data_IF_096387117645
#
_entry.id   IF_096387117645
#
_cell.length_a   1.000
_cell.length_b   1.000
_cell.length_c   1.000
_cell.angle_alpha   90.00
_cell.angle_beta   90.00
_cell.angle_gamma   90.00
#
_symmetry.space_group_name_H-M   'P 1'
#
loop_
_entity.id
_entity.type
_entity.pdbx_description
1 polymer ?
#
# COMPACT_ATOMS: atom_id res chain seq x y z
N UNK A 1 17.66 -32.46 10.97
CA UNK A 1 17.52 -31.24 11.64
C UNK A 1 18.19 -30.43 9.88
N UNK A 2 17.02 -30.02 9.16
CA UNK A 2 17.43 -29.28 7.82
C UNK A 2 17.49 -27.91 8.37
N UNK A 3 18.62 -27.25 8.21
CA UNK A 3 18.94 -25.34 8.31
C UNK A 3 17.48 -24.81 7.50
N UNK A 4 16.81 -24.42 8.48
CA UNK A 4 15.74 -23.04 7.94
C UNK A 4 17.00 -22.17 7.15
N UNK A 5 17.22 -21.96 6.22
CA UNK A 5 17.67 -21.14 5.66
C UNK A 5 17.09 -20.05 5.03
N UNK A 6 17.50 -19.11 6.59
CA UNK A 6 16.42 -17.57 6.49
C UNK A 6 17.68 -16.84 5.01
N UNK A 7 16.85 -17.17 3.52
CA UNK A 7 17.35 -16.28 2.39
C UNK A 7 17.00 -15.20 3.02
N UNK A 8 17.63 -14.24 3.36
CA UNK A 8 17.20 -12.66 3.15
C UNK A 8 16.17 -12.32 3.30
N UNK A 9 15.72 -12.26 4.38
CA UNK A 9 14.51 -11.08 4.32
C UNK A 9 15.06 -9.51 4.15
N UNK A 10 15.26 -9.01 3.66
CA UNK A 10 15.33 -7.77 2.92
C UNK A 10 14.03 -7.23 2.54
N UNK A 11 13.27 -6.06 2.67
CA UNK A 11 11.42 -6.15 3.16
C UNK A 11 11.78 -6.92 1.12
N UNK A 12 10.55 -6.80 1.69
CA UNK A 12 9.40 -7.22 0.44
C UNK A 12 9.15 -5.71 -0.24
N UNK A 13 8.09 -6.52 -1.51
CA UNK A 13 7.43 -4.85 -1.90
C UNK A 13 6.02 -4.41 -1.00
N UNK A 14 6.12 -3.13 -1.47
CA UNK A 14 4.67 -2.87 -0.21
C UNK A 14 3.57 -2.19 -0.61
N UNK A 15 2.75 -2.48 -0.74
CA UNK A 15 1.00 -1.82 -1.03
C UNK A 15 0.92 -0.69 -0.12
N UNK A 16 0.31 0.25 -0.77
CA UNK A 16 -0.21 1.40 -0.06
C UNK A 16 -1.42 1.94 -0.53
N UNK A 17 -2.47 1.79 0.15
CA UNK A 17 -4.18 2.46 -0.21
C UNK A 17 -4.59 3.11 0.87
N UNK A 18 -4.99 4.22 0.34
CA UNK A 18 -5.95 4.85 1.36
C UNK A 18 -7.38 4.36 1.19
N UNK A 19 -8.09 4.59 2.42
CA UNK A 19 -9.57 3.69 2.95
C UNK A 19 -10.46 4.85 3.34
N UNK A 20 -11.74 4.55 3.71
CA UNK A 20 -12.34 5.12 5.04
C UNK A 20 -11.38 5.68 6.30
N UNK A 21 -11.50 6.93 6.62
CA UNK A 21 -10.82 6.60 7.57
C UNK A 21 -11.17 6.51 9.32
N UNK A 22 -10.73 5.87 9.87
CA UNK A 22 -10.90 4.71 11.18
C UNK A 22 -10.16 5.61 12.39
N UNK A 23 -10.80 5.41 13.68
CA UNK A 23 -9.97 6.13 14.77
C UNK A 23 -10.00 5.03 15.78
N UNK A 24 -8.48 4.27 15.59
CA UNK A 24 -8.22 3.60 16.64
C UNK A 24 -8.24 3.93 18.08
N UNK A 25 -8.02 5.01 18.68
CA UNK A 25 -7.47 6.15 19.67
C UNK A 25 -8.28 7.00 19.41
N UNK A 26 -8.78 8.65 20.76
CA UNK A 26 -9.29 9.49 20.30
C UNK A 26 -8.09 10.20 19.44
N UNK A 27 -8.23 11.13 18.44
CA UNK A 27 -6.81 11.84 18.11
C UNK A 27 -6.32 11.62 16.73
N UNK A 28 -6.49 9.58 17.00
CA UNK A 28 -5.81 9.09 16.18
C UNK A 28 -6.76 8.95 14.71
N UNK A 29 -6.76 9.86 13.78
CA UNK A 29 -7.11 9.24 12.28
C UNK A 29 -5.88 8.35 11.46
N UNK A 30 -6.80 7.07 11.24
CA UNK A 30 -6.13 6.19 10.32
C UNK A 30 -7.06 6.14 9.16
N UNK A 31 -6.05 6.75 7.57
CA UNK A 31 -7.12 6.60 6.47
C UNK A 31 -6.17 6.56 5.06
N UNK A 32 -4.94 5.88 5.52
CA UNK A 32 -3.98 5.17 4.62
C UNK A 32 -3.50 3.88 5.15
N UNK A 33 -3.12 2.98 4.74
CA UNK A 33 -2.75 1.51 4.70
C UNK A 33 -1.26 1.45 3.80
N UNK A 34 -0.30 0.58 4.89
CA UNK A 34 0.53 -0.19 4.00
C UNK A 34 1.03 -1.15 4.72
N UNK A 35 0.84 -2.23 3.79
CA UNK A 35 0.93 -3.59 4.01
C UNK A 35 2.28 -4.48 3.03
N UNK A 36 2.42 -5.26 3.27
CA UNK A 36 3.28 -5.91 2.66
C UNK A 36 2.68 -6.85 1.37
N UNK A 37 3.54 -6.83 0.40
CA UNK A 37 2.56 -7.29 -0.70
C UNK A 37 2.12 -8.41 -0.81
N UNK A 38 2.89 -9.81 -0.10
CA UNK A 38 2.41 -11.21 0.01
C UNK A 38 1.09 -11.24 0.98
N UNK A 39 0.75 -9.78 1.42
CA UNK A 39 -1.11 -9.89 2.21
C UNK A 39 -1.81 -10.30 1.17
N UNK A 40 -1.83 -9.87 0.18
CA UNK A 40 -2.71 -10.46 -1.05
C UNK A 40 -2.69 -11.89 -1.52
N UNK A 41 -1.56 -12.32 -0.78
CA UNK A 41 -1.53 -14.18 -1.36
C UNK A 41 -2.38 -14.47 0.09
N UNK A 42 -3.20 -13.91 1.09
CA UNK A 42 -3.62 -14.38 2.44
C UNK A 42 -5.23 -15.13 1.46
N UNK A 43 -5.26 -16.13 2.03
CA UNK A 43 -6.85 -17.06 2.10
C UNK A 43 -8.07 -16.28 1.98
N UNK A 44 -8.14 -14.98 3.20
CA UNK A 44 -9.37 -14.38 2.93
C UNK A 44 -8.89 -13.29 1.95
N UNK A 45 -8.09 -13.04 1.59
CA UNK A 45 -8.18 -11.94 0.55
C UNK A 45 -8.64 -12.79 -0.84
N UNK A 46 -9.82 -12.35 -1.58
CA UNK A 46 -10.49 -13.13 -2.80
C UNK A 46 -9.47 -13.29 -4.05
N UNK A 47 -9.39 -14.52 -4.16
CA UNK A 47 -8.31 -14.96 -4.61
C UNK A 47 -9.57 -15.42 -6.37
N UNK A 48 -8.80 -15.21 -7.57
CA UNK A 48 -7.49 -15.09 -8.03
C UNK A 48 -7.41 -13.64 -8.14
N UNK A 49 -8.03 -12.62 -7.78
CA UNK A 49 -7.34 -11.04 -7.53
C UNK A 49 -6.47 -10.88 -6.62
N UNK A 50 -6.52 -10.85 -5.69
CA UNK A 50 -5.09 -10.90 -4.88
C UNK A 50 -3.89 -11.74 -5.54
N UNK A 51 -3.64 -12.63 -5.75
CA UNK A 51 -2.84 -13.18 -6.25
C UNK A 51 -2.28 -12.27 -7.69
N UNK A 52 -3.32 -12.20 -8.63
CA UNK A 52 -3.26 -11.30 -10.00
C UNK A 52 -2.30 -9.72 -9.51
N UNK A 53 -2.98 -8.88 -8.64
CA UNK A 53 -2.38 -8.02 -8.12
C UNK A 53 -1.41 -7.85 -7.71
N UNK A 54 -1.08 -8.97 -6.49
CA UNK A 54 0.47 -9.38 -6.11
C UNK A 54 1.46 -9.53 -7.36
N UNK A 55 1.05 -10.34 -8.33
CA UNK A 55 2.22 -10.29 -9.38
C UNK A 55 2.37 -9.14 -10.10
N UNK A 56 1.49 -7.95 -10.27
CA UNK A 56 2.00 -7.29 -10.76
C UNK A 56 2.25 -5.90 -10.03
N UNK A 57 2.39 -6.36 -8.66
CA UNK A 57 2.61 -5.25 -7.74
C UNK A 57 4.13 -5.11 -7.81
N UNK A 58 4.75 -7.12 -7.56
CA UNK A 58 6.17 -7.16 -7.38
C UNK A 58 7.04 -7.41 -9.09
N UNK A 59 6.64 -7.38 -10.02
CA UNK A 59 6.91 -7.66 -11.59
C UNK A 59 7.67 -6.47 -11.59
N UNK A 60 8.68 -6.16 -11.45
CA UNK A 60 9.75 -5.33 -12.08
C UNK A 60 10.19 -4.38 -10.59
N UNK A 61 9.56 -4.73 -9.67
CA UNK A 61 9.94 -3.99 -8.16
C UNK A 61 11.36 -4.19 -7.62
N UNK A 62 11.85 -3.28 -6.57
CA UNK A 62 12.87 -3.69 -5.96
C UNK A 62 12.47 -3.74 -4.71
N UNK A 63 13.07 -4.39 -3.89
CA UNK A 63 12.73 -5.36 -2.28
C UNK A 63 12.76 -3.73 -1.70
N UNK A 64 11.71 -3.20 -0.61
CA UNK A 64 11.45 -2.22 -0.19
C UNK A 64 10.95 -0.67 -0.52
N UNK A 65 10.54 -1.33 -1.93
CA UNK A 65 9.81 -0.37 -2.30
C UNK A 65 8.73 0.11 -2.13
N UNK A 66 7.40 1.06 -2.00
CA UNK A 66 6.44 1.32 -1.47
C UNK A 66 5.68 1.99 -2.54
N UNK A 67 4.31 0.51 -3.16
CA UNK A 67 4.00 1.37 -4.55
C UNK A 67 2.23 1.51 -4.32
N UNK A 68 1.84 2.64 -4.24
CA UNK A 68 1.00 3.55 -3.79
C UNK A 68 -0.22 3.17 -5.01
N UNK A 69 -1.36 2.10 -4.63
CA UNK A 69 -2.68 1.82 -5.55
C UNK A 69 -2.80 2.83 -6.75
N UNK A 70 -2.94 3.74 -6.80
CA UNK A 70 -2.64 4.53 -7.65
C UNK A 70 -1.69 4.67 -9.20
N UNK A 71 -0.53 4.06 -8.37
CA UNK A 71 0.76 3.90 -9.41
C UNK A 71 0.23 2.95 -10.36
N UNK A 72 -0.44 1.50 -9.36
CA UNK A 72 -0.46 0.65 -9.92
C UNK A 72 -1.81 0.80 -11.16
N UNK A 73 -2.42 1.76 -10.47
CA UNK A 73 -3.97 2.12 -11.56
C UNK A 73 -3.50 2.59 -12.67
N UNK A 74 -2.01 3.70 -12.42
CA UNK A 74 -1.53 4.17 -13.75
C UNK A 74 -0.90 3.14 -14.63
N UNK A 75 -0.28 2.50 -14.41
CA UNK A 75 0.13 1.52 -15.04
C UNK A 75 -0.36 0.60 -15.65
N UNK A 76 -2.29 0.26 -15.57
CA UNK A 76 -3.11 -0.20 -15.52
C UNK A 76 -3.89 0.60 -16.59
N UNK A 77 -3.41 1.45 -17.80
CA UNK A 77 -3.51 2.20 -18.30
C UNK A 77 -4.35 3.08 -17.79
N UNK A 78 -4.24 4.04 -16.49
CA UNK A 78 -5.35 4.79 -15.87
C UNK A 78 -6.56 3.89 -15.37
N UNK A 79 -6.09 2.93 -15.25
CA UNK A 79 -7.23 2.25 -14.86
C UNK A 79 -7.93 1.26 -15.48
N UNK A 80 -8.47 1.15 -16.63
CA UNK A 80 -8.92 0.98 -17.53
C UNK A 80 -8.68 -0.89 -17.68
N UNK A 81 -7.76 -1.02 -17.64
CA UNK A 81 -7.01 -2.23 -17.19
C UNK A 81 -7.60 -3.02 -16.46
N UNK A 82 -7.94 -2.73 -15.25
CA UNK A 82 -8.56 -3.13 -13.82
C UNK A 82 -9.08 -4.33 -13.93
N UNK A 83 -10.23 -4.96 -14.72
CA UNK A 83 -11.36 -5.37 -15.45
C UNK A 83 -10.73 -7.15 -16.03
N UNK A 84 -9.55 -6.66 -16.06
CA UNK A 84 -8.40 -7.87 -16.76
C UNK A 84 -7.74 -8.45 -15.57
N UNK A 85 -7.32 -7.52 -14.45
CA UNK A 85 -6.69 -8.09 -13.23
C UNK A 85 -7.20 -8.48 -12.11
N UNK A 86 -8.44 -7.68 -11.63
CA UNK A 86 -9.20 -7.90 -10.59
C UNK A 86 -9.73 -6.65 -10.06
N UNK A 87 -11.03 -7.73 -8.62
CA UNK A 87 -11.96 -6.01 -8.36
C UNK A 87 -10.87 -5.82 -7.05
N UNK A 88 -10.09 -4.45 -7.41
CA UNK A 88 -9.17 -4.13 -6.66
C UNK A 88 -10.01 -3.37 -5.24
N UNK A 89 -10.94 -2.74 -5.34
CA UNK A 89 -11.67 -2.20 -4.24
C UNK A 89 -12.45 -3.70 -3.31
N UNK A 90 -12.82 -4.30 -4.02
CA UNK A 90 -12.79 -5.36 -3.50
C UNK A 90 -11.79 -6.13 -2.09
N UNK A 91 -10.59 -6.12 -3.16
CA UNK A 91 -9.22 -6.72 -2.58
C UNK A 91 -8.85 -6.05 -1.29
N UNK A 92 -8.75 -3.91 -1.63
CA UNK A 92 -8.33 -3.12 -0.54
C UNK A 92 -9.60 -3.25 0.85
N UNK A 93 -10.82 -3.82 0.46
CA UNK A 93 -11.45 -4.16 1.69
C UNK A 93 -11.39 -5.26 2.25
N UNK A 94 -10.80 -6.49 1.32
CA UNK A 94 -10.52 -8.17 2.86
C UNK A 94 -9.51 -7.16 3.08
N UNK A 95 -8.09 -7.12 2.90
CA UNK A 95 -6.65 -6.64 3.27
C UNK A 95 -7.27 -5.59 4.59
N UNK A 96 -7.96 -4.21 4.72
CA UNK A 96 -8.97 -4.11 5.58
C UNK A 96 -9.24 -4.34 6.46
N UNK A 97 -9.98 -5.68 6.29
CA UNK A 97 -10.83 -6.88 7.55
C UNK A 97 -9.30 -7.40 7.42
N UNK A 98 -8.31 -7.68 7.01
CA UNK A 98 -6.71 -8.63 7.74
C UNK A 98 -6.68 -8.10 8.67
N UNK A 99 -6.02 -6.49 8.52
CA UNK A 99 -5.16 -5.40 9.16
C UNK A 99 -6.63 -5.18 11.08
N UNK A 100 -7.76 -4.86 10.44
CA UNK A 100 -8.48 -4.55 11.79
C UNK A 100 -8.28 -6.35 12.67
N UNK A 101 -8.57 -7.68 12.09
CA UNK A 101 -8.46 -8.59 12.58
C UNK A 101 -6.53 -9.44 13.44
N UNK A 102 -5.82 -8.26 12.85
CA UNK A 102 -4.27 -8.26 13.22
C UNK A 102 -4.36 -10.18 12.49
N UNK A 103 -4.57 -10.63 11.38
CA UNK A 103 -4.19 -11.42 10.48
C UNK A 103 -3.17 -10.84 9.05
N UNK A 104 -2.34 -9.77 9.39
CA UNK A 104 -1.47 -9.51 8.82
C UNK A 104 -0.97 -7.78 9.73
N UNK A 105 0.69 -7.75 9.17
CA UNK A 105 0.53 -6.49 10.14
C UNK A 105 0.92 -6.01 9.15
N UNK A 106 0.35 -4.36 9.07
CA UNK A 106 0.14 -3.44 8.76
C UNK A 106 0.77 -1.89 9.25
N UNK A 107 1.21 -0.64 8.48
CA UNK A 107 1.11 0.01 8.79
C UNK A 107 0.33 1.32 8.88
N UNK A 108 -0.40 2.03 9.94
CA UNK A 108 -1.52 2.97 9.47
C UNK A 108 -0.82 4.04 9.78
N UNK A 109 -1.34 5.00 8.66
CA UNK A 109 -1.18 6.15 8.74
C UNK A 109 -2.15 7.30 8.23
N UNK A 110 -2.10 8.31 9.35
CA UNK A 110 -2.82 9.45 9.00
C UNK A 110 -2.78 10.54 8.33
N UNK A 111 -2.29 10.10 6.79
CA UNK A 111 -2.08 11.08 5.95
C UNK A 111 -2.74 12.69 6.24
N UNK A 112 -2.38 13.78 6.14
CA UNK A 112 -2.78 15.52 5.61
C UNK A 112 -3.29 15.59 4.63
N UNK A 113 -4.72 15.64 4.13
CA UNK A 113 -5.24 15.82 3.13
C UNK A 113 -4.60 15.52 1.55
N UNK A 114 -3.74 17.22 1.46
CA UNK A 114 -2.65 16.86 0.41
C UNK A 114 -1.75 15.52 0.38
N UNK A 115 -1.10 15.48 1.49
CA UNK A 115 -0.49 13.73 1.04
C UNK A 115 -1.25 12.65 0.49
N UNK A 116 -2.36 12.63 1.08
CA UNK A 116 -3.45 11.64 0.73
C UNK A 116 -3.96 11.99 -0.55
N UNK A 117 -3.94 13.16 -0.98
CA UNK A 117 -4.48 12.96 -2.41
C UNK A 117 -3.52 12.47 -3.18
N UNK A 118 -2.26 13.37 -3.03
CA UNK A 118 -0.55 12.63 -3.45
C UNK A 118 -0.35 11.30 -4.04
N UNK A 119 -0.46 10.66 -2.85
CA UNK A 119 -0.75 8.97 -3.09
C UNK A 119 -1.69 8.97 -3.73
N UNK A 120 -3.14 8.83 -3.74
CA UNK A 120 -3.84 8.72 -4.40
C UNK A 120 -4.22 9.28 -6.19
N UNK A 121 -3.26 9.89 -6.14
CA UNK A 121 -3.48 10.50 -7.78
C UNK A 121 -2.21 9.74 -8.20
N UNK A 122 -2.55 9.92 -9.71
CA UNK A 122 -1.23 9.06 -10.49
C UNK A 122 0.40 9.64 -10.48
N UNK A 123 0.62 8.91 -10.80
CA UNK A 123 2.21 9.26 -10.52
C UNK A 123 3.64 10.68 -11.09
N UNK A 124 2.71 11.09 -12.52
CA UNK A 124 2.68 12.31 -13.11
C UNK A 124 1.65 13.60 -12.90
N UNK A 125 0.49 13.15 -11.91
CA UNK A 125 -0.31 13.99 -11.96
C UNK A 125 0.53 15.36 -10.90
N UNK A 126 -0.58 16.65 -10.87
CA UNK A 126 -0.47 17.35 -10.32
C UNK A 126 -2.20 18.08 -9.27
N UNK A 127 -2.00 18.10 -8.10
CA UNK A 127 -3.15 18.49 -7.10
C UNK A 127 -3.03 19.31 -7.15
N UNK A 128 -4.08 20.66 -6.83
CA UNK A 128 -4.39 21.56 -6.65
C UNK A 128 -5.10 22.09 -5.09
N UNK A 129 -4.72 22.61 -3.84
CA UNK A 129 -5.61 23.19 -2.93
C UNK A 129 -6.07 24.50 -3.32
N UNK A 130 -7.30 24.76 -2.99
CA UNK A 130 -7.54 25.90 -2.59
C UNK A 130 -7.60 26.49 -1.77
N UNK A 131 -7.12 27.50 -1.42
CA UNK A 131 -6.62 28.41 -0.26
C UNK A 131 -7.50 29.93 0.16
N UNK A 132 -8.30 29.79 0.78
CA UNK A 132 -9.83 30.24 1.17
C UNK A 132 -9.41 31.72 1.40
N UNK A 133 -7.92 32.04 2.24
CA UNK A 133 -7.22 33.20 2.55
C UNK A 133 -6.88 34.02 1.91
N UNK A 134 -6.15 33.39 0.88
CA UNK A 134 -5.14 33.84 -0.41
C UNK A 134 -6.41 34.17 -1.29
N UNK A 135 -7.48 33.46 -1.86
CA UNK A 135 -8.29 33.10 -2.49
C UNK A 135 -7.44 32.26 -3.82
N UNK A 136 -6.44 31.69 -4.14
CA UNK A 136 -5.36 31.36 -5.03
C UNK A 136 -5.61 29.82 -4.77
N UNK A 137 -5.09 29.07 -5.78
CA UNK A 137 -5.01 27.57 -6.11
C UNK A 137 -2.97 27.59 -5.80
N UNK A 138 -2.47 27.04 -4.67
CA UNK A 138 -1.28 25.98 -4.84
C UNK A 138 -1.43 24.85 -5.41
N UNK A 139 -0.34 24.55 -5.73
CA UNK A 139 -0.27 23.08 -6.88
C UNK A 139 1.21 22.28 -6.32
N UNK A 140 0.65 21.11 -6.19
CA UNK A 140 1.61 19.92 -5.58
C UNK A 140 1.78 19.52 -6.78
N UNK A 141 3.14 18.48 -7.08
CA UNK A 141 3.36 17.67 -8.45
C UNK A 141 3.74 16.64 -7.72
N UNK A 142 4.77 15.76 -8.76
CA UNK A 142 4.97 14.73 -8.52
C UNK A 142 6.26 15.00 -7.30
N UNK A 143 6.74 16.37 -7.67
CA UNK A 143 8.11 16.15 -6.46
C UNK A 143 7.45 16.15 -4.88
N UNK A 144 6.41 17.14 -4.88
CA UNK A 144 5.76 16.63 -3.87
C UNK A 144 5.15 15.62 -3.25
N UNK A 145 4.73 14.79 -3.72
CA UNK A 145 4.55 13.35 -4.05
C UNK A 145 5.95 12.11 -3.51
N UNK A 146 7.00 12.70 -4.02
CA UNK A 146 7.98 11.60 -3.70
C UNK A 146 8.29 12.25 -2.48
N UNK A 147 8.34 13.22 -1.71
CA UNK A 147 8.69 13.48 -0.68
C UNK A 147 7.98 12.86 0.39
N UNK A 148 6.47 13.27 0.09
CA UNK A 148 5.26 12.14 0.98
C UNK A 148 6.18 10.18 1.35
N UNK A 149 6.12 10.00 -0.20
CA UNK A 149 6.70 8.79 -0.35
C UNK A 149 8.18 8.52 0.49
N UNK A 150 8.81 9.55 0.28
CA UNK A 150 10.35 9.44 1.08
C UNK A 150 9.63 9.17 3.29
N UNK A 151 8.88 10.25 3.55
CA UNK A 151 8.54 10.18 4.58
C UNK A 151 7.70 8.53 5.07
N UNK A 152 6.63 8.01 4.33
CA UNK A 152 5.96 7.31 4.76
C UNK A 152 7.02 6.22 5.20
N UNK A 153 8.14 6.08 3.96
CA UNK A 153 9.49 5.19 3.75
C UNK A 153 10.38 4.88 5.27
N UNK A 154 10.41 6.43 5.83
CA UNK A 154 11.31 6.73 6.95
C UNK A 154 10.02 5.85 8.25
N UNK A 155 8.60 6.01 7.98
CA UNK A 155 8.02 5.65 9.06
C UNK A 155 8.08 3.86 9.36
N UNK A 156 8.00 3.73 7.63
CA UNK A 156 8.19 1.77 7.82
C UNK A 156 9.33 1.31 8.24
N UNK A 157 10.32 2.05 7.94
CA UNK A 157 12.05 1.85 8.34
C UNK A 157 11.91 2.05 9.93
N UNK A 158 11.04 2.65 10.72
CA UNK A 158 10.92 2.83 12.11
C UNK A 158 9.97 1.62 12.58
N UNK A 159 9.38 1.20 11.85
CA UNK A 159 8.26 0.32 12.54
C UNK A 159 9.27 -0.87 11.94
N UNK A 160 9.69 -1.68 11.14
CA UNK A 160 10.09 -2.39 10.45
C UNK A 160 12.01 -2.76 11.80
N UNK A 161 11.82 -1.87 12.34
CA UNK A 161 13.37 -2.03 13.15
C UNK A 161 13.39 -3.54 14.09
N UNK A 162 13.61 -4.39 13.17
CA UNK A 162 13.84 -5.75 13.98
C UNK A 162 13.27 -6.67 12.59
N UNK A 163 11.92 -6.34 12.39
CA UNK A 163 11.53 -7.54 10.99
C UNK A 163 10.28 -6.89 10.52
N UNK A 164 10.57 -7.21 9.09
CA UNK A 164 9.51 -6.37 8.25
C UNK A 164 8.16 -6.75 8.61
N UNK A 165 7.31 -6.53 7.74
CA UNK A 165 5.61 -6.60 8.00
C UNK A 165 5.06 -7.60 7.73
N UNK A 166 4.92 -8.62 8.82
CA UNK A 166 4.15 -10.10 8.83
C UNK A 166 3.39 -10.08 7.80
N UNK A 167 2.86 -10.69 6.51
CA UNK A 167 1.99 -10.78 5.46
C UNK A 167 0.59 -11.40 5.88
N UNK A 168 1.07 -12.23 7.32
CA UNK A 168 -0.41 -13.07 7.73
C UNK A 168 0.55 -14.47 7.13
N UNK A 169 -0.74 -15.47 8.06
CA UNK A 169 -0.52 -16.97 7.48
C UNK A 169 -1.04 -17.50 6.04
N UNK A 170 0.19 -17.26 5.42
CA UNK A 170 0.10 -17.65 3.77
C UNK A 170 0.29 -19.03 3.74
N UNK A 171 -0.79 -19.92 3.36
CA UNK A 171 -0.14 -21.28 2.86
C UNK A 171 0.96 -21.32 1.85
N UNK A 172 2.29 -21.87 2.19
CA UNK A 172 2.96 -21.98 1.34
C UNK A 172 2.77 -22.88 -0.27
N UNK A 173 2.64 -22.38 -1.50
CA UNK A 173 2.42 -23.47 -2.30
C UNK A 173 3.26 -24.57 -2.25
N UNK A 174 2.59 -25.30 -2.43
CA UNK A 174 3.14 -27.13 -2.74
C UNK A 174 4.00 -26.74 -3.29
N UNK A 175 5.52 -27.42 -3.26
CA UNK A 175 6.09 -27.05 -4.12
C UNK A 175 5.56 -28.76 -5.11
N UNK A 176 5.02 -28.69 -6.59
CA UNK A 176 4.84 -29.64 -7.49
C UNK A 176 6.09 -29.83 -7.65
#
# INVERSE_FOLDING_TARGET
MPDHGFEQSTGGVYLLFAHEAYYPAPGEEINTSLVAAASLLHPRVRQPDGARIHERLTRGRRPGEIVPLATLTHELDGGALWPQVGDWAAVTTDLLQLIHDRACDALGLGLPPIARALVCSGPRSEVRAYDPTTEDFQAFGPADRIEVLVEIGRQLARTEAGRPLWPGDIPLPHPH
#
